data_IF_248664623633
#
_entry.id   IF_248664623633
#
_cell.length_a   1.000
_cell.length_b   1.000
_cell.length_c   1.000
_cell.angle_alpha   90.00
_cell.angle_beta   90.00
_cell.angle_gamma   90.00
#
_symmetry.space_group_name_H-M   'P 1'
#
loop_
_entity.id
_entity.type
_entity.pdbx_description
1 polymer ?
#
# COMPACT_ATOMS: atom_id res chain seq x y z
N UNK A 1 22.24 2.80 -16.08
CA UNK A 1 20.97 3.08 -15.03
C UNK A 1 20.10 1.27 -14.52
N UNK A 2 20.61 0.36 -13.70
CA UNK A 2 20.08 -0.65 -13.68
C UNK A 2 18.67 -0.98 -13.59
N UNK A 3 17.56 -0.71 -14.32
CA UNK A 3 16.42 -1.00 -14.17
C UNK A 3 16.19 -2.42 -13.92
N UNK A 4 15.96 -2.54 -12.30
CA UNK A 4 15.32 -3.56 -12.01
C UNK A 4 14.00 -4.36 -12.92
N UNK A 5 14.18 -5.31 -13.76
CA UNK A 5 13.68 -6.04 -14.26
C UNK A 5 12.28 -6.81 -13.28
N UNK A 6 11.32 -5.77 -12.60
CA UNK A 6 10.53 -6.34 -11.94
C UNK A 6 9.10 -6.61 -12.99
N UNK A 7 9.10 -8.22 -12.61
CA UNK A 7 7.47 -8.90 -13.62
C UNK A 7 6.60 -7.95 -13.54
N UNK A 8 5.34 -7.45 -14.45
CA UNK A 8 4.77 -6.52 -14.96
C UNK A 8 4.95 -4.90 -14.38
N UNK A 9 5.94 -4.60 -14.18
CA UNK A 9 6.54 -3.25 -13.73
C UNK A 9 6.49 -2.43 -15.32
N UNK A 10 5.53 -2.24 -15.84
CA UNK A 10 5.34 -0.90 -17.39
C UNK A 10 5.03 0.29 -16.94
N UNK A 11 5.23 1.21 -18.10
CA UNK A 11 5.38 2.65 -17.88
C UNK A 11 3.37 2.28 -17.60
N UNK A 12 2.84 1.88 -18.12
CA UNK A 12 1.39 2.20 -17.66
C UNK A 12 0.64 1.14 -16.33
N UNK A 13 1.40 0.25 -15.75
CA UNK A 13 1.12 0.01 -14.38
C UNK A 13 1.79 1.20 -13.63
N UNK A 14 3.02 1.90 -13.49
CA UNK A 14 3.64 3.10 -12.68
C UNK A 14 2.42 3.60 -13.18
N UNK A 15 1.95 4.24 -14.46
CA UNK A 15 0.80 5.49 -14.34
C UNK A 15 -0.55 4.88 -13.19
N UNK A 16 -1.01 4.25 -13.50
CA UNK A 16 -2.19 3.34 -12.36
C UNK A 16 -1.60 3.18 -11.16
N UNK A 17 -0.35 2.75 -10.60
CA UNK A 17 -0.18 2.89 -9.16
C UNK A 17 -0.35 4.33 -8.89
N UNK A 18 0.69 5.24 -9.70
CA UNK A 18 0.38 6.69 -9.15
C UNK A 18 -0.58 7.15 -9.05
N UNK A 19 -1.42 7.28 -10.09
CA UNK A 19 -2.65 7.47 -9.99
C UNK A 19 -3.40 6.84 -8.54
N UNK A 20 -3.50 5.60 -8.69
CA UNK A 20 -4.61 5.11 -7.19
C UNK A 20 -3.37 5.70 -6.19
N UNK A 21 -1.97 5.52 -5.72
CA UNK A 21 -1.61 6.22 -4.64
C UNK A 21 -1.71 7.36 -4.27
N UNK A 22 -2.28 8.34 -5.47
CA UNK A 22 -2.14 9.84 -5.07
C UNK A 22 -3.67 10.10 -4.51
N UNK A 23 -4.93 8.84 -4.88
CA UNK A 23 -6.09 9.15 -4.78
C UNK A 23 -6.28 8.71 -3.19
N UNK A 24 -5.46 7.56 -2.74
CA UNK A 24 -5.93 6.56 -1.80
C UNK A 24 -5.20 7.80 -0.72
N UNK A 25 -4.08 8.13 -0.52
CA UNK A 25 -2.57 9.78 0.02
C UNK A 25 -4.20 10.43 -0.09
N UNK A 26 -4.88 10.90 -0.79
CA UNK A 26 -5.84 12.08 -0.66
C UNK A 26 -7.12 11.99 0.23
N UNK A 27 -7.39 10.63 0.19
CA UNK A 27 -8.59 10.09 0.76
C UNK A 27 -8.00 9.96 2.81
N UNK A 28 -7.30 9.25 2.87
CA UNK A 28 -6.45 9.25 3.99
C UNK A 28 -6.64 11.10 4.79
N UNK A 29 -5.90 12.18 3.96
CA UNK A 29 -5.58 13.12 4.40
C UNK A 29 -6.90 14.17 4.80
N UNK A 30 -8.16 13.28 3.97
CA UNK A 30 -9.67 14.31 3.95
C UNK A 30 -10.02 13.85 5.77
N UNK A 31 -10.01 12.27 5.46
CA UNK A 31 -9.99 11.69 7.08
C UNK A 31 -9.42 11.95 8.74
N UNK A 32 -8.24 12.58 8.33
CA UNK A 32 -7.15 12.68 9.06
C UNK A 32 -7.55 14.32 9.65
N UNK A 33 -7.90 14.97 9.49
CA UNK A 33 -8.95 16.36 9.77
C UNK A 33 -9.55 16.04 11.19
N UNK A 34 -10.74 15.09 11.34
CA UNK A 34 -11.97 14.85 12.08
C UNK A 34 -11.06 13.09 12.91
N UNK A 35 -10.51 12.51 12.72
CA UNK A 35 -9.97 11.53 13.22
C UNK A 35 -9.33 11.68 14.72
N UNK A 36 -9.85 10.60 15.60
CA UNK A 36 -9.32 10.27 16.66
C UNK A 36 -7.85 9.92 16.55
N UNK A 37 -6.90 9.32 15.58
CA UNK A 37 -5.72 9.13 15.36
C UNK A 37 -5.33 9.40 13.73
N UNK A 38 -5.01 10.69 14.30
CA UNK A 38 -4.38 12.17 13.49
C UNK A 38 -3.18 11.37 12.97
N UNK A 39 -2.03 11.15 13.87
CA UNK A 39 -1.06 10.66 13.86
C UNK A 39 -0.59 9.55 12.97
N UNK A 40 -1.38 8.32 13.54
CA UNK A 40 -1.28 7.51 12.77
C UNK A 40 -1.56 7.50 10.92
N UNK A 41 -2.70 8.06 10.75
CA UNK A 41 -3.07 8.47 9.44
C UNK A 41 -1.54 9.52 8.61
N UNK A 42 -1.69 10.33 8.91
CA UNK A 42 -0.27 11.36 8.94
C UNK A 42 1.23 10.16 8.04
N UNK A 43 0.97 9.23 9.48
CA UNK A 43 2.25 8.09 8.93
C UNK A 43 1.61 6.87 7.62
N UNK A 44 0.41 7.18 7.72
CA UNK A 44 -0.05 6.34 6.44
C UNK A 44 -0.34 7.45 5.51
N UNK A 45 -0.45 8.74 4.64
CA UNK A 45 -0.62 8.98 4.23
C UNK A 45 0.83 9.45 3.23
N UNK A 46 1.48 9.21 4.55
CA UNK A 46 3.66 9.51 3.90
C UNK A 46 3.71 8.29 3.23
N UNK A 47 3.41 7.41 3.51
CA UNK A 47 3.87 5.78 3.19
C UNK A 47 3.48 5.81 1.54
N UNK A 48 2.27 6.32 1.20
CA UNK A 48 1.25 6.49 -0.13
C UNK A 48 2.16 7.24 -0.67
N UNK A 49 2.39 8.64 -0.16
CA UNK A 49 3.72 9.73 -0.96
C UNK A 49 4.49 9.46 -1.40
N UNK A 50 5.54 8.38 -0.56
CA UNK A 50 6.57 7.59 -0.64
C UNK A 50 6.55 6.60 -1.86
N UNK A 51 5.87 5.82 -1.69
CA UNK A 51 5.62 4.93 -2.70
C UNK A 51 5.57 5.68 -3.72
N UNK A 52 4.36 6.14 -4.37
CA UNK A 52 3.95 6.93 -5.66
C UNK A 52 5.72 8.17 -6.11
N UNK A 53 6.27 8.42 -4.93
CA UNK A 53 7.63 9.13 -5.66
C UNK A 53 8.68 8.11 -5.87
N UNK A 54 8.48 6.49 -5.17
CA UNK A 54 9.39 5.62 -5.62
C UNK A 54 9.11 5.41 -7.32
N UNK A 55 7.84 5.46 -7.56
CA UNK A 55 7.03 4.90 -9.19
C UNK A 55 7.64 5.76 -10.16
N UNK A 56 7.19 6.80 -9.79
CA UNK A 56 7.33 8.27 -10.51
C UNK A 56 8.60 8.45 -10.94
N UNK A 57 9.97 8.18 -9.87
CA UNK A 57 11.43 8.70 -10.44
C UNK A 57 11.88 7.21 -10.51
N UNK A 58 10.92 6.04 -10.60
CA UNK A 58 11.83 4.88 -11.47
C UNK A 58 12.60 3.87 -10.41
N UNK A 59 12.67 4.16 -8.71
CA UNK A 59 12.94 3.91 -7.83
C UNK A 59 12.52 2.79 -7.04
N UNK A 60 13.67 1.54 -6.95
CA UNK A 60 12.88 0.30 -6.24
C UNK A 60 11.80 0.58 -5.66
N UNK A 61 11.03 0.02 -6.32
CA UNK A 61 9.49 -0.10 -5.57
C UNK A 61 9.13 -1.12 -4.38
N UNK A 62 10.18 -2.02 -4.04
CA UNK A 62 10.09 -3.42 -2.94
C UNK A 62 9.62 -2.19 -1.85
N UNK A 63 8.41 -2.76 -0.87
CA UNK A 63 8.41 -2.41 0.13
C UNK A 63 9.29 -3.12 1.63
N UNK A 64 9.92 -1.73 2.42
CA UNK A 64 10.66 -1.51 3.34
C UNK A 64 10.00 -2.23 5.06
N UNK A 65 8.99 -1.77 5.09
CA UNK A 65 8.36 -1.46 6.14
C UNK A 65 7.03 -2.33 5.97
N UNK A 66 5.90 -2.87 6.87
CA UNK A 66 4.56 -4.06 7.09
C UNK A 66 3.72 -2.48 6.24
N UNK A 67 3.34 -0.76 6.41
CA UNK A 67 3.27 -0.28 6.18
C UNK A 67 3.25 -0.19 4.44
N UNK A 68 4.26 0.12 4.18
CA UNK A 68 4.93 0.01 2.64
C UNK A 68 4.32 -0.98 2.00
N UNK A 69 4.23 -2.38 2.51
CA UNK A 69 3.55 -3.81 2.36
C UNK A 69 1.54 -3.30 1.91
N UNK A 70 1.24 -3.13 2.80
CA UNK A 70 -0.30 -2.82 2.98
C UNK A 70 -0.43 -1.59 2.40
N UNK A 71 0.24 -0.42 2.16
CA UNK A 71 -0.21 0.87 0.76
C UNK A 71 0.16 0.14 -0.74
N UNK A 72 1.01 -0.64 -0.83
CA UNK A 72 1.27 -1.21 -1.83
C UNK A 72 0.17 -1.98 -2.78
N UNK A 73 -0.11 -3.17 -1.37
CA UNK A 73 -1.66 -3.81 -1.71
C UNK A 73 -2.54 -3.14 -1.96
N UNK A 74 -3.07 -2.12 -1.35
CA UNK A 74 -3.95 -1.51 -1.54
C UNK A 74 -3.99 -0.66 -2.54
N UNK A 75 -2.38 0.06 -3.03
CA UNK A 75 -2.87 0.92 -4.07
C UNK A 75 -2.90 -0.57 -5.78
N UNK A 76 -2.44 -2.01 -5.91
CA UNK A 76 -3.22 -2.55 -6.22
C UNK A 76 -4.17 -3.22 -6.18
N UNK A 77 -5.14 -3.12 -5.53
CA UNK A 77 -6.28 -3.29 -5.05
C UNK A 77 -6.84 -2.49 -5.97
N UNK A 78 -6.74 -1.51 -5.53
CA UNK A 78 -7.73 -0.34 -6.07
C UNK A 78 -7.59 0.35 -7.82
N UNK A 79 -6.20 0.03 -8.37
CA UNK A 79 -5.95 0.33 -9.10
C UNK A 79 -6.71 -1.22 -10.55
N UNK A 80 -6.78 -2.47 -9.61
CA UNK A 80 -7.45 -3.29 -10.23
C UNK A 80 -8.90 -3.16 -10.63
N UNK A 81 -9.60 -2.77 -9.13
CA UNK A 81 -10.96 -1.84 -9.18
C UNK A 81 -11.57 -1.37 -9.91
N UNK A 82 -10.57 -0.35 -10.94
CA UNK A 82 -11.14 0.69 -11.70
C UNK A 82 -10.45 0.08 -12.71
N UNK A 83 -9.73 -1.29 -13.38
CA UNK A 83 -9.82 -0.93 -14.47
C UNK A 83 -10.78 -2.29 -14.58
N UNK A 84 -11.96 -2.28 -15.51
CA UNK A 84 -13.05 -3.31 -15.36
C UNK A 84 -12.59 -4.97 -16.10
N UNK A 85 -11.46 -5.06 -16.68
CA UNK A 85 -11.18 -6.87 -17.12
C UNK A 85 -9.73 -6.52 -15.82
N UNK A 86 -9.31 -7.23 -15.60
CA UNK A 86 -8.13 -7.95 -14.78
C UNK A 86 -6.65 -8.10 -15.44
N UNK A 87 -5.71 -6.69 -15.30
CA UNK A 87 -4.51 -6.33 -15.65
C UNK A 87 -3.38 -7.66 -15.37
N UNK A 88 -2.78 -8.38 -16.57
CA UNK A 88 -2.22 -9.45 -16.19
C UNK A 88 -0.95 -9.15 -15.58
N UNK A 89 -0.49 -7.56 -15.80
CA UNK A 89 0.44 -6.66 -15.92
C UNK A 89 0.36 -6.34 -13.89
N UNK A 90 -0.61 -6.08 -13.20
CA UNK A 90 -0.93 -5.98 -12.18
C UNK A 90 -0.82 -7.46 -11.24
N UNK A 91 -1.07 -8.52 -12.15
CA UNK A 91 -0.99 -9.54 -11.09
C UNK A 91 0.27 -10.01 -11.03
N UNK A 92 1.22 -9.96 -11.88
CA UNK A 92 2.52 -10.02 -11.94
C UNK A 92 3.31 -9.39 -10.94
N UNK A 93 3.12 -7.83 -10.93
CA UNK A 93 3.67 -7.19 -10.02
C UNK A 93 3.04 -7.59 -8.71
N UNK A 94 1.87 -7.49 -8.36
CA UNK A 94 1.18 -7.94 -6.83
C UNK A 94 2.47 -9.24 -6.54
N UNK A 95 2.65 -10.30 -7.00
CA UNK A 95 3.23 -11.48 -6.95
C UNK A 95 4.86 -11.28 -6.25
N UNK A 96 5.30 -10.32 -7.27
CA UNK A 96 6.34 -9.72 -7.57
C UNK A 96 6.68 -9.01 -6.26
N UNK A 97 6.20 -8.27 -6.10
CA UNK A 97 6.59 -7.22 -4.64
C UNK A 97 5.98 -7.55 -3.21
N UNK A 98 4.69 -8.44 -3.40
CA UNK A 98 4.29 -8.98 -2.23
C UNK A 98 4.48 -10.45 -2.06
N UNK A 99 5.02 -10.93 -1.88
CA UNK A 99 5.18 -12.66 -1.74
C UNK A 99 4.56 -13.04 -0.42
N UNK A 100 4.60 -12.32 0.10
CA UNK A 100 4.41 -12.30 1.48
C UNK A 100 3.13 -12.93 1.84
N UNK A 101 2.06 -13.00 2.57
CA UNK A 101 0.94 -12.70 3.35
C UNK A 101 0.19 -12.05 4.21
N UNK A 102 1.36 -11.60 4.73
CA UNK A 102 1.23 -11.08 5.95
C UNK A 102 0.61 -9.56 5.75
N UNK A 103 0.58 -8.75 4.64
CA UNK A 103 -0.37 -7.56 4.60
C UNK A 103 -1.65 -8.23 4.31
N UNK A 104 -1.82 -9.51 3.48
CA UNK A 104 -3.13 -9.91 3.65
C UNK A 104 -4.27 -9.81 4.59
N UNK A 105 -3.77 -10.14 6.25
CA UNK A 105 -4.59 -10.06 7.24
C UNK A 105 -4.67 -8.94 7.74
N UNK A 106 -3.71 -7.91 7.21
CA UNK A 106 -3.84 -6.35 7.78
C UNK A 106 -5.03 -5.73 6.37
N UNK A 107 -4.86 -5.81 5.28
CA UNK A 107 -5.99 -5.48 4.18
C UNK A 107 -7.47 -5.99 4.66
N UNK A 108 -7.34 -6.93 5.24
CA UNK A 108 -9.00 -8.06 5.76
C UNK A 108 -9.19 -6.65 7.16
N UNK A 109 -8.59 -6.76 8.07
CA UNK A 109 -9.01 -6.06 9.07
C UNK A 109 -9.56 -4.91 8.81
N UNK A 110 -9.08 -4.29 8.16
CA UNK A 110 -9.29 -2.51 7.83
C UNK A 110 -10.53 -2.34 6.50
N UNK A 111 -10.71 -3.96 5.94
CA UNK A 111 -11.60 -4.00 4.84
C UNK A 111 -12.97 -3.12 5.40
N UNK A 112 -13.38 -2.88 4.39
CA UNK A 112 -14.69 -2.15 4.95
C UNK A 112 -15.60 -2.21 3.58
N UNK A 113 -16.47 -3.43 3.30
CA UNK A 113 -17.67 -3.60 2.57
C UNK A 113 -18.69 -2.63 2.22
N UNK A 114 -18.48 -1.57 1.40
CA UNK A 114 -19.51 -0.64 0.81
C UNK A 114 -19.94 -1.11 -0.25
N UNK A 115 -20.95 -0.96 -0.21
CA UNK A 115 -22.07 -1.06 -1.75
C UNK A 115 -21.43 -0.62 -3.27
N UNK A 116 -20.69 0.36 -3.10
CA UNK A 116 -19.63 0.85 -4.21
C UNK A 116 -18.19 0.74 -4.77
N UNK A 117 -17.79 -0.18 -3.31
CA UNK A 117 -16.44 -0.39 -3.67
C UNK A 117 -15.77 -0.94 -2.29
N UNK A 118 -14.56 -1.78 -2.34
CA UNK A 118 -14.18 -1.60 -1.31
C UNK A 118 -13.52 -0.84 -0.67
N UNK A 119 -13.70 0.34 0.49
CA UNK A 119 -12.73 1.27 1.51
C UNK A 119 -11.99 0.41 2.56
N UNK A 120 -10.78 1.22 2.42
CA UNK A 120 -10.32 1.25 3.77
C UNK A 120 -10.24 1.60 5.20
N UNK A 121 -10.80 1.17 6.00
CA UNK A 121 -10.33 1.78 7.53
C UNK A 121 -9.17 1.69 7.90
N UNK A 122 -8.57 2.82 7.83
CA UNK A 122 -6.97 3.19 8.75
C UNK A 122 -7.52 3.45 10.19
N UNK A 123 -8.15 4.26 10.57
CA UNK A 123 -8.76 4.02 12.00
C UNK A 123 -8.83 2.05 12.41
N UNK A 124 -10.07 1.84 11.97
CA UNK A 124 -10.07 0.52 12.67
C UNK A 124 -8.98 -0.30 12.48
N UNK A 125 -7.91 -0.22 11.60
CA UNK A 125 -6.41 -0.58 11.70
C UNK A 125 -5.69 -0.09 12.81
N UNK A 126 -5.97 0.88 12.99
CA UNK A 126 -5.15 1.52 14.06
C UNK A 126 -5.36 1.31 15.61
N UNK A 127 -6.65 0.41 15.55
CA UNK A 127 -7.25 0.47 17.23
C UNK A 127 -6.80 -0.97 16.97
N UNK A 128 -7.48 -1.62 16.16
CA UNK A 128 -6.90 -3.30 16.68
C UNK A 128 -4.90 -3.41 16.97
N UNK A 129 -3.93 -2.15 16.59
CA UNK A 129 -2.42 -2.35 16.70
C UNK A 129 -2.84 -1.71 17.64
N UNK A 130 -1.72 -2.20 18.69
CA UNK A 130 -1.22 -2.05 20.21
C UNK A 130 -0.30 -1.22 20.28
N UNK A 131 0.08 0.14 21.07
CA UNK A 131 1.22 0.76 20.94
C UNK A 131 2.46 0.33 20.78
N UNK A 132 2.91 -1.03 20.80
CA UNK A 132 4.40 -1.67 20.40
C UNK A 132 3.90 -2.52 19.06
N UNK A 133 2.42 -2.54 18.49
CA UNK A 133 2.08 -2.60 16.65
C UNK A 133 2.36 -1.39 16.30
N UNK A 134 1.98 -0.28 16.38
CA UNK A 134 1.70 0.50 15.71
C UNK A 134 3.21 1.16 15.26
N UNK A 135 4.19 1.00 16.18
CA UNK A 135 5.76 1.58 16.18
C UNK A 135 6.62 0.01 14.70
N UNK A 136 6.18 -1.05 15.28
CA UNK A 136 6.53 -2.50 14.21
C UNK A 136 5.81 -2.17 13.16
N UNK A 137 4.88 -1.62 13.19
CA UNK A 137 3.90 -1.13 11.52
C UNK A 137 4.71 -0.24 10.65
N UNK A 138 5.42 0.61 11.13
CA UNK A 138 6.42 1.60 10.31
C UNK A 138 7.57 1.81 10.40
N UNK A 139 8.12 0.48 11.42
CA UNK A 139 9.56 -0.16 11.72
C UNK A 139 10.20 -0.72 9.66
N UNK A 140 11.05 -0.79 9.43
CA UNK A 140 12.27 -1.67 8.42
C UNK A 140 12.21 -2.95 9.06
N UNK A 141 11.93 -3.58 7.82
CA UNK A 141 11.56 -5.57 7.80
C UNK A 141 13.44 -5.30 8.25
N UNK A 142 13.29 -6.34 9.84
CA UNK A 142 14.62 -6.55 10.22
C UNK A 142 15.56 -7.74 8.82
N UNK A 143 16.79 -7.39 8.78
CA UNK A 143 17.73 -7.64 7.79
C UNK A 143 17.31 -9.51 7.63
N UNK A 144 17.00 -10.18 8.99
CA UNK A 144 16.81 -11.44 8.82
C UNK A 144 16.01 -11.92 8.66
N UNK A 145 14.59 -11.26 8.14
CA UNK A 145 13.30 -11.63 8.25
C UNK A 145 12.94 -11.86 6.70
N UNK A 146 14.22 -11.58 5.63
CA UNK A 146 14.15 -11.76 3.91
C UNK A 146 14.42 -12.55 4.11
N UNK A 147 14.45 -14.10 4.68
CA UNK A 147 15.28 -15.23 4.73
C UNK A 147 14.57 -16.03 4.80
N UNK A 148 12.88 -16.05 4.30
CA UNK A 148 11.96 -17.09 5.09
C UNK A 148 11.25 -17.42 3.81
#
# INVERSE_FOLDING_TARGET
MSGFDIAGLTPRTVDVLVDAGSELAGEVRAKMLHSPRPVFLHYVEQTFDTLVRKFSLGLDPRPATPAQQLCLHLMITHAEQGGGEPDPDLIRLHRALLPDRAHEELAQIGSVTADSGTRYDFVALADVLTAPGVNAFFAPFDRDDLVA
#
